data_IF_109823128358
#
_entry.id   IF_109823128358
#
_cell.length_a   1.000
_cell.length_b   1.000
_cell.length_c   1.000
_cell.angle_alpha   90.00
_cell.angle_beta   90.00
_cell.angle_gamma   90.00
#
_symmetry.space_group_name_H-M   'P 1'
#
loop_
_entity.id
_entity.type
_entity.pdbx_description
1 polymer ?
#
# COMPACT_ATOMS: atom_id res chain seq x y z
N UNK A 1 15.82 -27.39 -48.17
CA UNK A 1 14.97 -27.40 -47.50
C UNK A 1 15.64 -27.22 -45.93
N UNK A 2 16.52 -26.38 -45.24
CA UNK A 2 17.08 -26.57 -44.19
C UNK A 2 16.75 -25.16 -43.23
N UNK A 3 16.14 -24.11 -44.18
CA UNK A 3 16.39 -23.35 -43.29
C UNK A 3 14.95 -22.79 -42.59
N UNK A 4 13.91 -23.39 -42.83
CA UNK A 4 12.02 -23.31 -42.32
C UNK A 4 12.38 -24.35 -41.05
N UNK A 5 13.14 -25.07 -40.51
CA UNK A 5 13.43 -25.16 -39.28
C UNK A 5 14.05 -24.65 -38.05
N UNK A 6 15.01 -23.57 -38.51
CA UNK A 6 15.41 -22.39 -37.32
C UNK A 6 14.31 -21.78 -36.97
N UNK A 7 13.36 -20.89 -38.05
CA UNK A 7 12.56 -19.86 -37.59
C UNK A 7 11.51 -20.47 -36.68
N UNK A 8 11.14 -21.37 -37.07
CA UNK A 8 10.23 -22.46 -35.45
C UNK A 8 10.45 -22.03 -34.45
N UNK A 9 12.12 -22.08 -34.28
CA UNK A 9 12.40 -22.14 -32.95
C UNK A 9 12.66 -20.96 -32.36
N UNK A 10 13.15 -19.54 -33.39
CA UNK A 10 13.24 -18.42 -33.38
C UNK A 10 11.85 -17.78 -32.49
N UNK A 11 10.64 -18.46 -33.33
CA UNK A 11 9.51 -17.86 -33.29
C UNK A 11 8.58 -18.42 -32.30
N UNK A 12 9.04 -19.80 -31.46
CA UNK A 12 8.58 -20.84 -29.91
C UNK A 12 9.23 -19.61 -28.76
N UNK A 13 10.50 -19.60 -29.12
CA UNK A 13 11.44 -18.80 -28.10
C UNK A 13 10.62 -17.41 -27.64
N UNK A 14 9.91 -16.69 -28.40
CA UNK A 14 9.38 -15.02 -28.36
C UNK A 14 8.13 -15.38 -27.75
N UNK A 15 7.56 -16.63 -27.04
CA UNK A 15 6.11 -16.38 -26.79
C UNK A 15 6.05 -16.42 -25.11
N UNK A 16 7.35 -16.74 -24.23
CA UNK A 16 7.94 -17.20 -23.27
C UNK A 16 7.85 -15.98 -22.13
N UNK A 17 7.40 -14.87 -22.43
CA UNK A 17 7.78 -13.54 -21.80
C UNK A 17 6.34 -13.09 -21.49
N UNK A 18 5.52 -14.33 -20.85
CA UNK A 18 4.41 -13.17 -19.67
C UNK A 18 4.39 -13.41 -18.58
N UNK A 19 5.58 -12.44 -17.84
CA UNK A 19 5.64 -12.29 -16.62
C UNK A 19 4.30 -11.64 -16.24
N UNK A 20 3.85 -12.80 -15.36
CA UNK A 20 2.93 -12.48 -14.58
C UNK A 20 3.07 -11.45 -13.57
N UNK A 21 2.95 -10.46 -13.68
CA UNK A 21 2.95 -9.35 -12.86
C UNK A 21 1.61 -9.36 -11.60
N UNK A 22 2.23 -10.21 -10.80
CA UNK A 22 1.42 -10.62 -9.84
C UNK A 22 0.57 -9.06 -9.43
N UNK A 23 -0.65 -9.27 -10.13
CA UNK A 23 -1.35 -8.19 -9.83
C UNK A 23 -1.59 -7.91 -8.27
N UNK A 24 -1.02 -6.33 -7.69
CA UNK A 24 -0.83 -5.78 -6.94
C UNK A 24 -2.65 -5.31 -6.57
N UNK A 25 -3.39 -5.99 -6.38
CA UNK A 25 -5.25 -5.90 -6.27
C UNK A 25 -5.72 -4.92 -5.04
N UNK A 26 -5.89 -3.88 -5.28
CA UNK A 26 -6.85 -3.47 -4.56
C UNK A 26 -8.11 -4.40 -4.19
N UNK A 27 -8.35 -4.76 -3.23
CA UNK A 27 -9.75 -5.78 -3.13
C UNK A 27 -10.96 -5.08 -2.72
N UNK A 28 -10.95 -4.16 -1.29
CA UNK A 28 -12.46 -3.34 -0.72
C UNK A 28 -11.68 -2.30 0.16
N UNK A 29 -13.03 -1.47 0.48
CA UNK A 29 -12.57 -0.18 1.20
C UNK A 29 -13.56 -0.39 2.25
N UNK A 30 -13.71 0.11 3.32
CA UNK A 30 -14.59 0.41 4.41
C UNK A 30 -14.78 1.33 5.30
N UNK A 31 -15.53 2.20 5.27
CA UNK A 31 -15.42 3.81 6.44
C UNK A 31 -16.05 3.18 7.53
N UNK A 32 -15.37 3.29 8.89
CA UNK A 32 -16.09 3.15 9.94
C UNK A 32 -15.68 4.05 11.32
N UNK A 33 -17.04 5.02 11.93
CA UNK A 33 -16.72 6.13 12.13
C UNK A 33 -15.47 6.90 11.18
N UNK A 34 -14.64 7.11 12.00
CA UNK A 34 -13.09 8.29 11.09
C UNK A 34 -12.18 7.27 10.92
N UNK A 35 -12.29 6.34 10.71
CA UNK A 35 -11.56 4.88 10.13
C UNK A 35 -11.43 4.48 8.49
N UNK A 36 -10.95 4.86 7.98
CA UNK A 36 -11.52 4.40 6.50
C UNK A 36 -10.54 3.12 6.27
N UNK A 37 -10.83 2.13 6.20
CA UNK A 37 -10.16 0.74 6.09
C UNK A 37 -10.12 -0.17 4.73
N UNK A 38 -8.54 -0.23 4.09
CA UNK A 38 -8.75 -0.35 3.12
C UNK A 38 -7.60 -1.78 2.85
N UNK A 39 -8.01 -2.54 2.04
CA UNK A 39 -7.80 -3.93 1.76
C UNK A 39 -7.20 -4.09 0.76
N UNK A 40 -6.21 -4.68 0.28
CA UNK A 40 -5.44 -5.16 -0.81
C UNK A 40 -4.64 -6.68 -0.64
N UNK A 41 -4.57 -7.16 -1.43
CA UNK A 41 -3.76 -8.57 -1.83
C UNK A 41 -2.55 -8.91 -0.76
N UNK A 42 -2.09 -7.63 -1.01
CA UNK A 42 -0.90 -8.01 0.06
C UNK A 42 -0.65 -7.52 1.83
N UNK A 43 -2.08 -7.07 1.57
CA UNK A 43 -2.29 -6.41 3.18
C UNK A 43 -3.52 -5.44 3.40
N UNK A 44 -3.59 -4.74 4.52
CA UNK A 44 -4.77 -4.21 4.96
C UNK A 44 -4.16 -2.74 5.54
N UNK A 45 -4.19 -1.92 5.67
CA UNK A 45 -4.36 -0.39 5.88
C UNK A 45 -5.85 0.15 6.70
N UNK A 46 -5.57 0.84 7.92
CA UNK A 46 -6.30 1.71 8.26
C UNK A 46 -5.96 3.09 8.84
N UNK A 47 -6.38 4.17 7.85
CA UNK A 47 -6.48 5.01 7.76
C UNK A 47 -7.52 6.05 8.78
N UNK A 48 -7.16 6.87 9.67
CA UNK A 48 -8.05 7.47 11.07
C UNK A 48 -7.85 8.90 10.66
N UNK A 49 -8.93 9.55 10.93
CA UNK A 49 -8.82 10.94 11.05
C UNK A 49 -8.71 11.55 12.24
N UNK A 50 -7.77 11.78 12.70
CA UNK A 50 -7.50 12.36 13.94
C UNK A 50 -8.37 13.76 14.43
N UNK A 51 -7.74 14.35 13.31
CA UNK A 51 -8.36 16.02 13.12
C UNK A 51 -8.17 16.47 11.87
N UNK A 52 -8.81 17.31 11.56
CA UNK A 52 -8.80 18.31 10.47
C UNK A 52 -7.63 18.38 9.62
N UNK A 53 -6.34 18.54 10.37
CA UNK A 53 -5.13 18.57 10.16
C UNK A 53 -4.40 17.33 10.74
N UNK A 54 -4.64 16.46 10.75
CA UNK A 54 -4.16 14.93 11.11
C UNK A 54 -4.53 13.85 11.16
N UNK A 55 -4.00 12.64 10.15
CA UNK A 55 -4.27 11.37 9.98
C UNK A 55 -3.30 10.22 10.65
N UNK A 56 -3.95 9.35 11.13
CA UNK A 56 -2.95 8.32 11.09
C UNK A 56 -3.15 7.09 10.24
N UNK A 57 -2.00 6.27 10.44
CA UNK A 57 -2.10 5.38 9.06
C UNK A 57 -1.49 4.34 9.48
N UNK A 58 -1.61 3.36 9.83
CA UNK A 58 -1.59 2.14 10.46
C UNK A 58 -1.67 1.12 9.47
N UNK A 59 -0.49 0.09 8.75
CA UNK A 59 -0.52 -0.73 8.09
C UNK A 59 -0.84 -2.16 9.20
N UNK A 60 -1.94 -3.11 8.99
CA UNK A 60 -2.36 -4.15 9.81
C UNK A 60 -1.78 -5.30 9.18
N UNK A 61 -0.91 -5.33 7.85
CA UNK A 61 -0.75 -6.39 7.72
C UNK A 61 0.74 -7.06 7.88
N UNK A 62 0.90 -6.60 9.09
CA UNK A 62 2.14 -7.02 9.94
C UNK A 62 2.36 -7.67 10.88
N UNK A 63 2.86 -8.84 11.37
CA UNK A 63 2.73 -9.23 12.87
C UNK A 63 3.55 -8.42 13.61
N UNK A 64 4.55 -7.90 13.21
CA UNK A 64 5.31 -6.45 14.27
C UNK A 64 4.58 -5.25 14.58
N UNK A 65 3.36 -5.41 13.92
CA UNK A 65 2.29 -4.43 14.18
C UNK A 65 1.46 -4.29 15.00
N UNK A 66 1.63 -4.98 16.29
CA UNK A 66 0.54 -5.28 17.99
C UNK A 66 -0.28 -4.24 18.04
N UNK A 67 -1.57 -4.94 17.80
CA UNK A 67 -2.87 -3.87 17.74
C UNK A 67 -2.93 -3.75 19.72
N UNK A 68 -2.20 -4.12 20.80
CA UNK A 68 -1.84 -3.63 21.94
C UNK A 68 -1.17 -2.93 22.23
N UNK A 69 -0.30 -2.22 21.58
CA UNK A 69 1.12 -1.28 21.41
C UNK A 69 -0.22 -0.05 21.29
N UNK A 70 -0.39 1.02 22.53
CA UNK A 70 -0.29 2.48 22.18
C UNK A 70 0.59 3.38 21.28
N UNK A 71 -0.15 4.07 20.92
CA UNK A 71 0.64 4.82 20.02
C UNK A 71 1.06 6.30 21.49
N UNK A 72 2.33 6.38 21.21
CA UNK A 72 3.01 7.36 22.25
C UNK A 72 3.33 9.00 21.64
N UNK A 73 2.61 9.21 20.35
CA UNK A 73 2.58 10.38 19.63
C UNK A 73 1.33 10.85 19.46
N UNK A 74 0.07 10.22 20.30
CA UNK A 74 -1.26 10.53 20.58
C UNK A 74 -1.67 10.80 21.79
N UNK A 75 -2.39 12.22 22.02
CA UNK A 75 -3.13 12.63 22.88
C UNK A 75 -4.00 11.30 23.07
N UNK A 76 -4.32 10.09 24.17
CA UNK A 76 -5.36 9.87 24.24
C UNK A 76 -6.59 9.82 25.22
N UNK A 77 -6.74 11.36 25.24
CA UNK A 77 -8.21 12.22 25.49
C UNK A 77 -8.58 12.94 24.13
N UNK A 78 -7.44 12.88 23.14
CA UNK A 78 -8.39 13.95 21.74
C UNK A 78 -9.62 12.77 21.49
N UNK A 79 -10.90 13.48 21.15
CA UNK A 79 -11.90 13.33 21.03
C UNK A 79 -12.33 13.52 19.68
N UNK A 80 -11.96 14.70 19.08
CA UNK A 80 -12.58 15.78 17.76
C UNK A 80 -12.73 14.58 16.70
N UNK A 81 -13.98 15.12 15.97
CA UNK A 81 -14.66 14.92 14.93
C UNK A 81 -14.35 15.30 13.76
N UNK A 82 -13.72 15.03 13.04
CA UNK A 82 -13.45 15.87 11.68
C UNK A 82 -14.48 15.32 10.86
N UNK A 83 -15.17 16.09 10.06
CA UNK A 83 -16.17 15.74 8.53
C UNK A 83 -15.17 15.48 7.29
N UNK A 84 -15.94 13.98 7.40
CA UNK A 84 -15.40 12.93 6.34
C UNK A 84 -16.29 12.96 5.12
N UNK A 85 -14.90 13.36 3.95
CA UNK A 85 -15.38 12.89 2.67
C UNK A 85 -14.33 11.97 1.72
N UNK A 86 -15.25 10.67 1.75
CA UNK A 86 -14.23 9.56 0.35
C UNK A 86 -15.03 9.57 -0.64
N UNK A 87 -14.39 9.85 -1.87
CA UNK A 87 -14.38 9.58 -3.05
C UNK A 87 -13.57 8.48 -3.70
N UNK A 88 -14.80 7.19 -4.53
CA UNK A 88 -14.19 6.21 -4.57
C UNK A 88 -14.21 6.50 -5.99
N UNK A 89 -12.95 6.57 -6.86
CA UNK A 89 -13.20 6.76 -8.44
C UNK A 89 -12.46 4.88 -8.97
N UNK A 90 -12.15 4.74 -10.61
CA UNK A 90 -11.60 3.77 -11.01
C UNK A 90 -10.52 3.25 -10.68
N UNK A 91 -9.47 4.64 -10.83
CA UNK A 91 -8.20 4.60 -10.24
C UNK A 91 -7.70 4.72 -9.22
N UNK A 92 -8.34 5.47 -8.13
CA UNK A 92 -7.82 6.04 -6.78
C UNK A 92 -9.18 6.19 -6.09
N UNK A 93 -8.39 6.45 -4.95
CA UNK A 93 -9.38 6.14 -3.59
C UNK A 93 -9.07 7.48 -2.40
N UNK A 94 -10.12 8.48 -2.59
CA UNK A 94 -9.63 10.02 -1.90
C UNK A 94 -10.07 10.23 -0.80
N UNK A 95 -9.46 10.37 0.96
CA UNK A 95 -10.25 10.34 2.00
C UNK A 95 -9.78 11.33 2.63
N UNK A 96 -10.63 12.59 2.68
CA UNK A 96 -10.06 13.70 3.06
C UNK A 96 -11.33 14.36 4.37
N UNK A 97 -10.86 15.06 4.97
CA UNK A 97 -11.04 15.95 6.18
C UNK A 97 -11.64 17.22 5.27
N UNK A 98 -12.25 18.80 6.45
CA UNK A 98 -11.79 20.10 5.88
C UNK A 98 -10.52 20.40 5.19
N UNK A 99 -9.56 20.26 5.47
CA UNK A 99 -8.41 20.88 5.42
C UNK A 99 -7.20 19.52 4.54
N UNK A 100 -7.41 18.47 5.32
CA UNK A 100 -6.09 17.25 4.65
C UNK A 100 -6.81 16.22 4.09
N UNK A 101 -6.40 15.73 3.07
CA UNK A 101 -6.80 14.86 2.01
C UNK A 101 -5.57 13.86 1.69
N UNK A 102 -5.93 12.63 1.96
CA UNK A 102 -5.11 11.55 1.75
C UNK A 102 -5.72 10.75 0.00
N UNK A 103 -4.74 10.34 -0.74
CA UNK A 103 -5.33 9.67 -1.97
C UNK A 103 -4.68 8.49 -2.05
N UNK A 104 -5.12 7.55 -2.64
CA UNK A 104 -4.16 6.03 -2.69
C UNK A 104 -4.41 5.86 -4.41
N UNK A 105 -3.75 5.53 -4.91
CA UNK A 105 -3.58 4.80 -5.88
C UNK A 105 -3.89 3.39 -5.80
N UNK A 106 -5.02 2.96 -6.44
CA UNK A 106 -5.70 1.17 -5.87
C UNK A 106 -4.51 0.40 -7.01
N UNK A 107 -3.89 0.92 -7.95
CA UNK A 107 -3.02 -0.08 -8.80
C UNK A 107 -1.97 -0.40 -8.04
N UNK A 108 -0.98 0.49 -7.57
CA UNK A 108 0.04 0.84 -6.26
C UNK A 108 0.17 0.65 -5.16
N UNK A 109 -0.82 0.88 -4.40
CA UNK A 109 -1.30 1.03 -2.79
C UNK A 109 -0.25 2.32 -2.48
N UNK A 110 -0.16 3.26 -3.57
CA UNK A 110 1.07 4.35 -2.79
C UNK A 110 -0.15 5.64 -2.40
N UNK A 111 0.23 5.92 -1.05
CA UNK A 111 -0.23 7.37 -0.73
C UNK A 111 -0.24 8.48 -1.09
N UNK A 112 -0.02 9.41 -1.18
CA UNK A 112 0.05 11.08 -1.15
C UNK A 112 -0.97 11.81 -0.54
N UNK A 113 -0.30 12.63 -0.27
CA UNK A 113 -0.87 13.74 0.99
C UNK A 113 -1.04 14.93 0.49
N UNK A 114 -2.14 15.55 0.98
CA UNK A 114 -2.43 16.64 0.37
C UNK A 114 -3.13 18.11 1.13
N UNK A 115 -2.59 19.37 1.63
CA UNK A 115 -3.43 20.30 2.61
C UNK A 115 -3.68 21.27 1.66
N UNK A 116 -5.29 21.61 1.82
CA UNK A 116 -6.05 22.68 1.08
C UNK A 116 -5.12 22.34 -0.45
N UNK A 117 -5.38 21.44 -1.04
CA UNK A 117 -5.24 20.97 -2.62
C UNK A 117 -3.69 21.11 -2.46
N UNK A 118 -2.87 21.62 -2.03
CA UNK A 118 -1.38 21.74 -2.28
C UNK A 118 -0.57 20.21 -1.80
N UNK A 119 -0.18 19.81 -2.52
CA UNK A 119 0.87 18.35 -2.36
C UNK A 119 2.01 18.27 -1.14
N UNK A 120 1.67 17.94 -0.38
CA UNK A 120 2.77 17.84 0.86
C UNK A 120 3.58 16.53 0.66
N UNK A 121 3.51 15.36 0.55
CA UNK A 121 4.06 14.51 0.01
C UNK A 121 3.60 13.30 -0.83
N UNK A 122 4.70 12.32 -0.94
CA UNK A 122 4.34 11.28 -1.66
C UNK A 122 5.22 10.30 -1.39
N UNK A 123 4.51 8.69 -0.93
CA UNK A 123 5.11 7.90 -0.58
C UNK A 123 6.20 7.23 -1.78
N UNK A 124 7.52 6.72 -1.59
CA UNK A 124 8.13 6.74 -2.46
C UNK A 124 7.81 5.05 -3.67
N UNK A 125 7.47 4.16 -2.67
CA UNK A 125 7.45 3.11 -3.48
C UNK A 125 6.08 2.78 -2.14
N UNK A 126 5.16 2.80 -2.10
CA UNK A 126 3.62 2.86 -1.43
C UNK A 126 4.49 1.87 -0.11
N UNK A 127 4.33 2.60 1.56
CA UNK A 127 5.20 1.71 2.17
C UNK A 127 4.63 -0.20 2.72
N UNK A 128 3.62 -0.34 2.24
CA UNK A 128 3.59 -1.76 2.05
C UNK A 128 4.53 -3.10 1.44
N UNK A 129 5.21 -2.08 0.04
CA UNK A 129 6.01 -2.70 -0.68
C UNK A 129 7.38 -2.88 0.01
N UNK A 130 7.69 -1.45 0.47
CA UNK A 130 8.96 -1.60 1.02
C UNK A 130 9.25 -3.09 2.55
N UNK A 131 7.82 -3.17 3.29
CA UNK A 131 8.05 -3.97 4.37
C UNK A 131 8.23 -5.55 3.57
N UNK A 132 7.96 -5.72 2.64
CA UNK A 132 8.57 -7.06 2.34
C UNK A 132 10.29 -6.84 2.76
N UNK A 133 10.63 -7.04 4.06
CA UNK A 133 11.88 -7.55 4.54
C UNK A 133 12.02 -8.35 3.96
N UNK A 134 13.16 -8.15 2.93
CA UNK A 134 13.75 -9.52 2.09
C UNK A 134 15.08 -9.63 3.02
N UNK A 135 14.58 -10.17 3.89
CA UNK A 135 15.54 -11.22 4.71
C UNK A 135 16.26 -11.38 3.67
N UNK A 136 17.35 -10.98 3.19
CA UNK A 136 18.34 -11.69 2.06
C UNK A 136 18.44 -12.87 3.73
N UNK A 137 18.88 -13.84 2.85
CA UNK A 137 19.42 -14.78 3.44
C UNK A 137 20.63 -14.93 4.37
N UNK A 138 20.52 -14.42 5.27
CA UNK A 138 22.19 -15.39 5.75
C UNK A 138 22.13 -16.33 6.22
N UNK A 139 22.53 -17.51 4.64
CA UNK A 139 23.25 -18.36 4.94
C UNK A 139 24.12 -18.62 5.79
N UNK A 140 24.16 -19.16 6.75
CA UNK A 140 24.51 -19.02 8.15
C UNK A 140 25.56 -20.54 7.52
N UNK A 141 26.91 -20.41 6.99
CA UNK A 141 27.64 -21.34 6.31
C UNK A 141 28.21 -21.86 7.78
N UNK A 142 27.80 -23.22 8.52
CA UNK A 142 28.60 -23.63 9.41
C UNK A 142 29.81 -24.22 9.26
N UNK A 143 30.76 -23.78 9.64
CA UNK A 143 31.77 -23.92 9.96
C UNK A 143 32.08 -25.08 10.96
N UNK A 144 32.55 -26.10 10.19
CA UNK A 144 32.37 -27.38 11.28
C UNK A 144 33.68 -27.50 11.84
N UNK A 145 33.93 -27.27 12.77
CA UNK A 145 35.17 -27.73 14.06
C UNK A 145 35.61 -29.40 13.54
#
# INVERSE_FOLDING_TARGET
MRFVSFVFVVLFAATLSFDAIANKTYVSHSLNGHTLTVVHSEGKIDITALHDNAFEIRPLANPFVRADFPSFAKDPKQNYRPKLKVINSKSSLAFSTNTLKVTIDKASMQLSYFKNEQHLLSEESGFLALMRCKVFGLSWMKLNA
#
